data_IF_187887697436
#
_entry.id   IF_187887697436
#
_cell.length_a   1.000
_cell.length_b   1.000
_cell.length_c   1.000
_cell.angle_alpha   90.00
_cell.angle_beta   90.00
_cell.angle_gamma   90.00
#
_symmetry.space_group_name_H-M   'P 1'
#
loop_
_entity.id
_entity.type
_entity.pdbx_description
1 polymer ?
#
# COMPACT_ATOMS: atom_id res chain seq x y z
N UNK A 1 3.17 17.27 -59.35
CA UNK A 1 3.90 17.12 -58.07
C UNK A 1 2.60 18.18 -57.26
N UNK A 2 2.32 19.01 -57.77
CA UNK A 2 1.56 19.71 -56.31
C UNK A 2 0.70 18.76 -56.00
N UNK A 3 0.00 18.14 -56.48
CA UNK A 3 -1.03 16.66 -56.05
C UNK A 3 -0.22 16.14 -54.84
N UNK A 4 0.53 15.75 -55.29
CA UNK A 4 1.56 14.47 -54.08
C UNK A 4 1.99 15.43 -53.37
N UNK A 5 2.22 16.71 -53.51
CA UNK A 5 2.52 17.34 -52.12
C UNK A 5 1.46 17.25 -51.03
N UNK A 6 0.26 18.13 -52.06
CA UNK A 6 -0.92 17.99 -51.19
C UNK A 6 -1.54 16.72 -50.44
N UNK A 7 -1.43 15.79 -51.07
CA UNK A 7 -1.60 14.42 -50.44
C UNK A 7 -0.52 14.08 -48.97
N UNK A 8 0.57 14.32 -49.37
CA UNK A 8 1.43 13.74 -48.24
C UNK A 8 1.26 15.15 -47.22
N UNK A 9 0.83 16.09 -47.91
CA UNK A 9 0.49 17.18 -45.90
C UNK A 9 -1.14 16.45 -45.24
N UNK A 10 -1.78 16.06 -46.40
CA UNK A 10 -3.07 15.80 -45.43
C UNK A 10 -2.71 14.39 -44.81
N UNK A 11 -2.16 13.27 -45.40
CA UNK A 11 -1.79 12.43 -44.77
C UNK A 11 -0.85 12.34 -43.07
N UNK A 12 -0.14 13.43 -43.08
CA UNK A 12 0.86 14.00 -42.44
C UNK A 12 -0.20 14.79 -40.89
N UNK A 13 -1.43 14.94 -41.75
CA UNK A 13 -1.95 15.77 -40.65
C UNK A 13 -3.05 15.09 -40.39
N UNK A 14 -3.06 13.88 -40.83
CA UNK A 14 -4.68 13.07 -40.46
C UNK A 14 -3.69 11.81 -39.39
N UNK A 15 -2.58 11.85 -39.56
CA UNK A 15 -1.74 11.13 -38.66
C UNK A 15 -1.07 12.14 -37.33
N UNK A 16 -1.04 13.53 -37.65
CA UNK A 16 -1.04 13.94 -36.36
C UNK A 16 -2.47 14.27 -35.56
N UNK A 17 -3.24 14.26 -36.26
CA UNK A 17 -4.72 14.88 -35.72
C UNK A 17 -4.97 13.22 -35.01
N UNK A 18 -4.74 11.84 -35.37
CA UNK A 18 -5.23 10.97 -35.11
C UNK A 18 -3.85 10.65 -33.36
N UNK A 19 -2.62 10.90 -34.12
CA UNK A 19 -1.78 10.79 -32.82
C UNK A 19 -1.78 12.06 -31.86
N UNK A 20 -1.61 13.16 -32.15
CA UNK A 20 -1.87 14.90 -31.24
C UNK A 20 -2.86 15.66 -30.84
N UNK A 21 -4.43 14.89 -31.56
CA UNK A 21 -5.78 15.15 -30.95
C UNK A 21 -6.13 14.73 -29.24
N UNK A 22 -6.55 15.43 -28.59
CA UNK A 22 -6.64 15.91 -26.93
C UNK A 22 -6.95 14.72 -26.40
N UNK A 23 -7.24 13.22 -26.83
CA UNK A 23 -7.57 11.93 -26.07
C UNK A 23 -6.37 10.67 -27.10
N UNK A 24 -5.13 11.39 -27.72
CA UNK A 24 -4.26 10.36 -27.57
C UNK A 24 -4.47 8.98 -27.22
N UNK A 25 -4.33 7.75 -28.21
CA UNK A 25 -4.24 6.51 -27.47
C UNK A 25 -2.94 6.42 -26.60
N UNK A 26 -2.22 6.68 -26.76
CA UNK A 26 -0.92 6.91 -25.87
C UNK A 26 -0.81 7.36 -24.36
N UNK A 27 -2.13 8.36 -24.07
CA UNK A 27 -2.85 8.71 -22.81
C UNK A 27 -3.65 8.03 -22.37
N UNK A 28 -4.21 7.15 -22.92
CA UNK A 28 -5.43 5.71 -22.52
C UNK A 28 -4.22 5.19 -21.76
N UNK A 29 -2.78 4.98 -22.87
CA UNK A 29 -1.88 3.63 -21.97
C UNK A 29 -1.67 4.29 -20.56
N UNK A 30 -1.43 5.84 -20.50
CA UNK A 30 -0.81 6.38 -19.23
C UNK A 30 -1.82 6.28 -18.35
N UNK A 31 -2.68 6.57 -18.55
CA UNK A 31 -4.21 6.94 -17.71
C UNK A 31 -3.96 5.10 -16.99
N UNK A 32 -4.09 4.20 -17.70
CA UNK A 32 -4.44 2.82 -17.10
C UNK A 32 -3.51 2.79 -17.04
N UNK A 33 -1.84 2.68 -16.69
CA UNK A 33 -0.89 2.27 -15.76
C UNK A 33 -0.68 3.14 -14.36
N UNK A 34 -1.45 4.68 -14.65
CA UNK A 34 -1.22 5.19 -13.49
C UNK A 34 -2.58 4.85 -12.40
N UNK A 35 -3.75 4.61 -12.94
CA UNK A 35 -4.82 3.90 -12.28
C UNK A 35 -4.31 2.73 -11.53
N UNK A 36 -3.67 1.55 -12.35
CA UNK A 36 -3.61 0.02 -11.78
C UNK A 36 -2.46 0.46 -10.60
N UNK A 37 -1.23 1.28 -10.83
CA UNK A 37 -0.41 1.84 -9.73
C UNK A 37 -0.96 2.49 -8.57
N UNK A 38 -1.98 3.18 -8.38
CA UNK A 38 -2.93 3.42 -7.25
C UNK A 38 -3.90 2.54 -6.67
N UNK A 39 -4.01 1.62 -7.56
CA UNK A 39 -5.50 0.22 -7.14
C UNK A 39 -4.46 -0.66 -6.19
N UNK A 40 -3.16 -0.80 -6.81
CA UNK A 40 -2.07 -1.92 -5.95
C UNK A 40 -2.21 -1.15 -4.49
N UNK A 41 -1.46 0.39 -4.82
CA UNK A 41 -1.52 0.73 -3.65
C UNK A 41 -2.70 1.02 -2.25
N UNK A 42 -3.52 1.21 -3.05
CA UNK A 42 -4.80 1.22 -1.93
C UNK A 42 -4.87 -0.07 -1.40
N UNK A 43 -4.85 -1.35 -2.11
CA UNK A 43 -5.07 -2.77 -1.86
C UNK A 43 -4.20 -2.94 -0.88
N UNK A 44 -3.23 -2.82 -0.99
CA UNK A 44 -1.91 -3.21 0.43
C UNK A 44 -2.23 -2.24 1.26
N UNK A 45 -2.60 -0.89 1.51
CA UNK A 45 -3.10 -0.04 2.59
C UNK A 45 -4.49 -0.56 3.32
N UNK A 46 -5.45 -1.09 2.07
CA UNK A 46 -6.63 -1.89 2.53
C UNK A 46 -6.42 -3.13 3.44
N UNK A 47 -5.60 -3.87 2.96
CA UNK A 47 -4.76 -5.07 4.10
C UNK A 47 -4.68 -4.59 5.21
N UNK A 48 -3.69 -4.09 4.98
CA UNK A 48 -3.75 -3.14 6.80
C UNK A 48 -4.44 -3.25 7.83
N UNK A 49 -5.31 -1.97 7.23
CA UNK A 49 -6.65 -1.90 7.62
C UNK A 49 -7.26 -2.93 8.28
N UNK A 50 -7.41 -3.93 7.27
CA UNK A 50 -8.38 -5.19 7.74
C UNK A 50 -7.63 -5.72 8.60
N UNK A 51 -6.19 -6.03 8.38
CA UNK A 51 -5.86 -6.96 9.39
C UNK A 51 -5.63 -6.04 10.89
N UNK A 52 -5.82 -4.93 11.06
CA UNK A 52 -5.86 -4.22 12.34
C UNK A 52 -7.12 -4.05 12.77
N UNK A 53 -8.13 -4.02 12.04
CA UNK A 53 -9.57 -4.03 12.38
C UNK A 53 -9.84 -5.73 12.83
N UNK A 54 -9.15 -6.71 12.35
CA UNK A 54 -9.45 -7.81 12.80
C UNK A 54 -8.89 -7.99 13.74
N UNK A 55 -7.28 -7.20 14.54
CA UNK A 55 -6.96 -7.74 15.87
C UNK A 55 -7.39 -7.18 16.71
N UNK A 56 -7.89 -5.68 16.08
CA UNK A 56 -9.04 -4.92 17.52
C UNK A 56 -9.86 -5.52 17.91
N UNK A 57 -10.70 -6.79 16.72
CA UNK A 57 -11.86 -7.25 17.28
C UNK A 57 -11.60 -8.41 18.03
N UNK A 58 -10.88 -9.07 17.74
CA UNK A 58 -10.01 -10.31 18.62
C UNK A 58 -9.86 -9.38 20.23
N UNK A 59 -9.48 -8.04 19.97
CA UNK A 59 -9.10 -7.88 21.59
C UNK A 59 -10.63 -7.64 22.21
N UNK A 60 -11.37 -6.91 21.52
CA UNK A 60 -12.79 -6.56 21.67
C UNK A 60 -13.48 -7.55 22.35
N UNK A 61 -13.68 -8.77 21.75
CA UNK A 61 -14.28 -9.37 21.48
C UNK A 61 -14.01 -11.42 21.74
N UNK A 62 -12.72 -11.63 22.03
CA UNK A 62 -12.41 -12.73 22.35
C UNK A 62 -12.13 -12.95 23.37
N UNK A 63 -12.72 -14.22 23.92
CA UNK A 63 -12.36 -13.95 25.61
C UNK A 63 -10.97 -14.48 25.69
N UNK A 64 -10.34 -15.63 24.75
CA UNK A 64 -8.96 -15.96 24.92
C UNK A 64 -7.94 -14.92 24.88
N UNK A 65 -8.19 -14.19 23.85
CA UNK A 65 -7.25 -13.02 23.78
C UNK A 65 -7.41 -12.17 24.63
N UNK A 66 -8.45 -11.39 25.43
CA UNK A 66 -8.72 -10.92 26.64
C UNK A 66 -7.46 -11.54 27.64
N UNK A 67 -7.97 -12.68 27.80
CA UNK A 67 -7.65 -13.16 29.16
C UNK A 67 -5.71 -13.59 28.86
N UNK A 68 -5.47 -13.69 27.59
CA UNK A 68 -3.84 -13.76 27.40
C UNK A 68 -3.22 -12.49 27.66
N UNK A 69 -4.02 -11.07 27.11
CA UNK A 69 -3.73 -9.60 27.64
C UNK A 69 -3.47 -9.39 28.98
N UNK A 70 -4.80 -9.51 29.86
CA UNK A 70 -4.55 -9.76 31.11
C UNK A 70 -3.57 -10.42 31.80
N UNK A 71 -2.93 -11.38 31.21
CA UNK A 71 -2.22 -12.02 31.78
C UNK A 71 -0.90 -11.84 31.53
N UNK A 72 -0.43 -10.69 30.33
CA UNK A 72 0.32 -10.06 30.10
C UNK A 72 0.71 -9.18 31.03
N UNK A 73 -0.32 -8.46 31.03
CA UNK A 73 -0.45 -7.05 31.67
C UNK A 73 -0.22 -6.88 33.18
N UNK A 74 -0.88 -8.39 34.09
CA UNK A 74 0.12 -8.90 35.34
C UNK A 74 0.89 -9.59 35.86
N UNK A 75 2.00 -9.82 34.23
CA UNK A 75 2.65 -10.78 34.75
C UNK A 75 2.32 -12.24 34.69
N UNK A 76 1.21 -12.88 34.89
CA UNK A 76 0.43 -14.00 35.01
C UNK A 76 0.77 -15.23 33.85
N UNK A 77 2.31 -15.02 33.51
CA UNK A 77 2.48 -16.13 32.08
C UNK A 77 2.40 -17.78 33.02
N UNK A 78 2.69 -18.63 31.99
CA UNK A 78 2.45 -19.58 32.60
C UNK A 78 4.39 -20.44 32.43
N UNK A 79 4.98 -19.97 33.35
CA UNK A 79 6.21 -20.25 33.30
C UNK A 79 7.26 -20.26 32.12
N UNK A 80 7.76 -21.19 31.75
CA UNK A 80 8.71 -21.13 30.54
C UNK A 80 7.84 -21.54 29.12
N UNK A 81 6.54 -21.55 28.93
CA UNK A 81 5.72 -22.00 28.40
C UNK A 81 5.90 -20.64 27.47
N UNK A 82 5.58 -19.23 27.82
CA UNK A 82 5.47 -18.31 27.44
C UNK A 82 6.51 -16.69 26.96
N UNK A 83 6.89 -16.92 26.37
CA UNK A 83 7.85 -15.85 26.45
C UNK A 83 7.31 -14.26 25.95
N UNK A 84 7.19 -13.36 27.30
CA UNK A 84 7.00 -12.06 27.13
C UNK A 84 7.97 -11.37 26.55
N UNK A 85 7.66 -10.30 25.04
CA UNK A 85 8.57 -9.24 24.61
C UNK A 85 8.08 -8.03 25.68
N UNK A 86 9.03 -7.45 25.41
CA UNK A 86 8.62 -5.80 26.58
C UNK A 86 9.92 -5.12 25.11
N UNK A 87 9.23 -4.01 24.48
CA UNK A 87 9.84 -3.32 24.03
C UNK A 87 10.04 -2.18 24.63
N UNK A 88 11.59 -1.67 24.67
CA UNK A 88 12.02 -0.57 25.83
C UNK A 88 12.16 0.21 25.15
N UNK A 89 11.59 1.53 25.07
CA UNK A 89 12.53 2.80 24.19
C UNK A 89 13.42 2.81 24.13
N UNK A 90 14.62 2.99 23.15
CA UNK A 90 16.37 2.60 23.21
C UNK A 90 16.66 4.01 24.07
N UNK A 91 16.27 4.83 24.33
CA UNK A 91 16.81 6.61 25.24
C UNK A 91 17.19 5.77 26.91
N UNK A 92 17.09 4.36 26.97
CA UNK A 92 17.86 4.39 28.26
C UNK A 92 18.79 3.29 28.07
N UNK A 93 19.51 3.25 26.84
CA UNK A 93 20.85 2.52 26.58
C UNK A 93 21.47 2.85 28.20
N UNK A 94 21.14 1.71 29.38
CA UNK A 94 22.48 1.80 30.33
C UNK A 94 23.57 1.85 29.89
N UNK A 95 24.25 2.98 30.32
CA UNK A 95 26.04 2.76 29.92
C UNK A 95 26.34 1.37 30.77
N UNK A 96 27.47 0.46 30.07
CA UNK A 96 27.68 -0.51 30.96
C UNK A 96 28.86 0.20 31.92
N UNK A 97 28.19 0.28 33.16
CA UNK A 97 29.12 0.97 34.62
C UNK A 97 30.56 -0.11 34.52
N UNK A 98 31.75 1.22 34.70
CA UNK A 98 32.66 0.62 34.76
C UNK A 98 32.81 0.06 36.17
#
# INVERSE_FOLDING_TARGET
MKKLVWLLVIVAAMFFALQGGEYSTRDLFRQRDRKEKMQVSLDSLQRHVDSLKAVRKAIEADPAVQEKLAREEFGMVRGDKELLYRFVEDSVAVEPGK
#
